data_IF_225085994164
#
_entry.id   IF_225085994164
#
_cell.length_a   1.000
_cell.length_b   1.000
_cell.length_c   1.000
_cell.angle_alpha   90.00
_cell.angle_beta   90.00
_cell.angle_gamma   90.00
#
_symmetry.space_group_name_H-M   'P 1'
#
loop_
_entity.id
_entity.type
_entity.pdbx_description
1 polymer ?
#
# COMPACT_ATOMS: atom_id res chain seq x y z
N UNK A 1 14.88 14.62 35.62
CA UNK A 1 14.27 15.73 35.35
C UNK A 1 14.69 16.77 34.31
N UNK A 2 15.00 16.52 32.98
CA UNK A 2 15.67 17.06 31.98
C UNK A 2 14.38 17.35 30.74
N UNK A 3 14.03 18.64 30.60
CA UNK A 3 13.08 18.70 29.87
C UNK A 3 13.88 19.10 28.42
N UNK A 4 14.05 18.20 27.16
CA UNK A 4 14.30 18.99 26.48
C UNK A 4 13.24 19.00 25.61
N UNK A 5 13.20 20.56 25.63
CA UNK A 5 12.78 21.27 24.63
C UNK A 5 13.91 21.52 23.23
N UNK A 6 13.16 20.35 22.40
CA UNK A 6 13.48 20.93 20.91
C UNK A 6 12.94 21.69 20.60
N UNK A 7 13.79 23.17 20.83
CA UNK A 7 14.15 24.37 20.27
C UNK A 7 13.96 24.27 18.43
N UNK A 8 13.49 24.93 17.64
CA UNK A 8 13.69 25.11 16.53
C UNK A 8 15.44 25.34 16.25
N UNK A 9 16.01 24.87 15.37
CA UNK A 9 17.50 26.01 15.28
C UNK A 9 17.29 27.04 14.79
N UNK A 10 17.51 27.85 16.27
CA UNK A 10 17.47 29.57 15.77
C UNK A 10 17.45 30.45 14.33
N UNK A 11 18.07 29.63 13.51
CA UNK A 11 18.45 29.86 12.11
C UNK A 11 16.49 30.39 11.48
N UNK A 12 15.64 29.64 12.46
CA UNK A 12 14.17 29.78 11.69
C UNK A 12 13.16 30.61 12.84
N UNK A 13 14.01 31.76 13.30
CA UNK A 13 13.47 32.15 13.85
C UNK A 13 13.53 33.50 13.42
N UNK A 14 12.06 34.40 12.73
CA UNK A 14 12.44 35.46 12.12
C UNK A 14 13.23 36.68 13.29
N UNK A 15 14.46 37.06 12.91
CA UNK A 15 14.74 38.61 13.53
C UNK A 15 16.20 38.78 12.81
N UNK A 16 16.61 38.43 12.11
CA UNK A 16 18.06 38.89 11.88
C UNK A 16 18.31 38.64 10.12
N UNK A 17 18.09 38.00 9.44
CA UNK A 17 18.46 38.69 7.77
C UNK A 17 17.07 38.94 7.19
N UNK A 18 17.12 39.48 5.66
CA UNK A 18 16.36 40.09 5.32
C UNK A 18 15.71 38.31 4.53
N UNK A 19 14.26 38.77 4.65
CA UNK A 19 13.13 38.20 4.18
C UNK A 19 13.46 36.99 3.64
N UNK A 20 14.21 35.85 3.84
CA UNK A 20 14.45 34.56 3.61
C UNK A 20 13.26 34.09 2.47
N UNK A 21 13.58 33.92 1.61
CA UNK A 21 12.29 33.12 0.81
C UNK A 21 12.89 31.21 1.03
N UNK A 22 11.37 31.05 1.89
CA UNK A 22 11.00 29.65 2.24
C UNK A 22 10.61 28.55 0.94
N UNK A 23 11.17 27.93 0.37
CA UNK A 23 10.66 26.91 -0.55
C UNK A 23 9.53 25.68 -0.21
N UNK A 24 8.81 24.82 -0.86
CA UNK A 24 8.13 23.86 -0.12
C UNK A 24 7.64 22.70 -1.19
N UNK A 25 8.03 21.53 -1.13
CA UNK A 25 7.99 20.41 -2.31
C UNK A 25 6.59 19.73 -1.16
N UNK A 26 5.18 19.30 -1.68
CA UNK A 26 4.84 17.99 -0.90
C UNK A 26 5.06 16.94 -1.70
N UNK A 27 4.93 15.56 -1.73
CA UNK A 27 5.19 14.80 -2.20
C UNK A 27 3.72 13.72 -1.64
N UNK A 28 3.00 13.07 -2.46
CA UNK A 28 2.41 12.22 -2.30
C UNK A 28 3.17 10.89 -2.26
N UNK A 29 2.80 10.26 -1.07
CA UNK A 29 3.92 8.98 -0.63
C UNK A 29 2.98 7.45 -0.35
N UNK A 30 1.81 7.77 -0.49
CA UNK A 30 1.02 6.76 -0.65
C UNK A 30 -0.50 6.73 -1.50
N UNK A 31 -0.67 6.09 -1.78
CA UNK A 31 -2.37 5.65 -2.17
C UNK A 31 -3.09 4.26 -2.70
N UNK A 32 -3.84 4.05 -2.91
CA UNK A 32 -4.59 2.88 -2.89
C UNK A 32 -5.51 2.73 -3.62
N UNK A 33 -6.16 1.95 -4.72
CA UNK A 33 -7.49 1.61 -5.14
C UNK A 33 -8.06 2.55 -4.72
N UNK A 34 -9.62 3.20 -5.77
CA UNK A 34 -10.59 3.98 -5.19
C UNK A 34 -11.25 3.00 -4.74
N UNK A 35 -12.35 3.54 -3.70
CA UNK A 35 -13.35 2.27 -3.44
C UNK A 35 -14.67 2.10 -4.07
N UNK A 36 -14.16 0.64 -4.28
CA UNK A 36 -15.24 0.17 -5.02
C UNK A 36 -16.46 -0.75 -4.34
N UNK A 37 -17.68 -1.16 -4.82
CA UNK A 37 -18.38 -1.41 -4.43
C UNK A 37 -18.74 -3.37 -4.37
N UNK A 38 -19.05 -3.53 -3.90
CA UNK A 38 -19.87 -5.63 -3.74
C UNK A 38 -20.72 -5.12 -4.43
N UNK A 39 -21.31 -6.12 -5.23
CA UNK A 39 -21.85 -6.25 -6.58
C UNK A 39 -23.21 -6.51 -5.82
N UNK A 40 -24.63 -5.90 -6.56
CA UNK A 40 -25.60 -5.89 -5.95
C UNK A 40 -26.88 -6.57 -6.50
N UNK A 41 -27.72 -6.96 -6.14
CA UNK A 41 -28.88 -8.01 -6.43
C UNK A 41 -29.38 -7.55 -7.68
N UNK A 42 -29.22 -6.04 -8.45
CA UNK A 42 -29.88 -5.41 -9.84
C UNK A 42 -29.11 -6.48 -10.87
N UNK A 43 -27.67 -6.83 -10.85
CA UNK A 43 -26.82 -7.26 -11.60
C UNK A 43 -26.19 -6.65 -12.98
N UNK A 44 -26.66 -5.39 -12.20
CA UNK A 44 -26.31 -4.03 -13.81
C UNK A 44 -25.13 -3.56 -14.04
N UNK A 45 -24.11 -4.08 -12.66
CA UNK A 45 -22.52 -4.10 -12.97
C UNK A 45 -21.91 -5.28 -13.88
N UNK A 46 -22.45 -6.07 -14.01
CA UNK A 46 -21.87 -7.66 -14.60
C UNK A 46 -22.55 -7.24 -16.04
N UNK A 47 -23.73 -6.56 -16.47
CA UNK A 47 -24.14 -6.52 -17.66
C UNK A 47 -23.22 -5.86 -18.28
N UNK A 48 -23.21 -4.63 -17.81
CA UNK A 48 -21.78 -3.37 -18.11
C UNK A 48 -20.52 -4.14 -17.95
N UNK A 49 -19.88 -5.03 -17.38
CA UNK A 49 -18.32 -5.47 -17.46
C UNK A 49 -18.86 -6.88 -18.95
N UNK A 50 -19.79 -7.37 -19.01
CA UNK A 50 -19.98 -8.32 -20.34
C UNK A 50 -19.81 -7.43 -21.13
N UNK A 51 -20.60 -6.57 -21.53
CA UNK A 51 -20.92 -5.29 -22.68
C UNK A 51 -19.44 -4.36 -23.00
N UNK A 52 -18.51 -4.36 -22.15
CA UNK A 52 -17.44 -4.01 -22.02
C UNK A 52 -16.55 -4.45 -22.82
N UNK A 53 -16.39 -6.32 -22.38
CA UNK A 53 -15.79 -6.87 -22.76
C UNK A 53 -16.10 -7.37 -24.43
N UNK A 54 -17.75 -7.64 -25.09
CA UNK A 54 -17.94 -7.87 -26.05
C UNK A 54 -17.67 -6.63 -26.95
N UNK A 55 -17.81 -5.44 -26.79
CA UNK A 55 -17.12 -4.25 -27.58
C UNK A 55 -15.72 -3.94 -27.74
N UNK A 56 -15.05 -5.07 -27.67
CA UNK A 56 -13.58 -5.07 -27.09
C UNK A 56 -13.00 -3.98 -26.76
N UNK A 57 -13.34 -3.22 -25.53
CA UNK A 57 -12.98 -2.23 -24.65
C UNK A 57 -12.55 -2.70 -23.72
N UNK A 58 -12.23 -3.92 -23.22
CA UNK A 58 -11.50 -4.20 -22.53
C UNK A 58 -11.71 -5.39 -21.83
N UNK A 59 -10.84 -5.87 -21.11
CA UNK A 59 -11.02 -7.53 -20.76
C UNK A 59 -11.54 -7.35 -19.01
N UNK A 60 -12.35 -8.25 -18.67
CA UNK A 60 -12.74 -8.34 -17.38
C UNK A 60 -11.59 -9.02 -16.50
N UNK A 61 -10.66 -9.13 -15.76
CA UNK A 61 -9.77 -9.16 -15.09
C UNK A 61 -10.72 -9.62 -13.36
N UNK A 62 -9.46 -10.59 -12.57
CA UNK A 62 -10.69 -11.52 -11.54
C UNK A 62 -9.29 -11.78 -10.70
N UNK A 63 -9.45 -11.41 -9.54
CA UNK A 63 -8.32 -12.09 -8.53
C UNK A 63 -8.98 -12.34 -7.09
N UNK A 64 -8.55 -13.10 -6.39
CA UNK A 64 -8.68 -14.01 -5.20
C UNK A 64 -8.69 -12.30 -4.40
N UNK A 65 -10.04 -12.48 -3.22
CA UNK A 65 -10.10 -11.62 -2.27
C UNK A 65 -9.27 -11.76 -0.85
N UNK A 66 -8.36 -12.09 -0.81
CA UNK A 66 -7.25 -12.09 0.40
C UNK A 66 -8.16 -11.77 1.53
N UNK A 67 -7.95 -12.00 2.68
CA UNK A 67 -8.45 -11.41 4.05
C UNK A 67 -7.27 -10.78 5.07
N UNK A 68 -7.35 -9.73 5.11
CA UNK A 68 -6.36 -9.31 6.09
C UNK A 68 -6.22 -7.37 6.25
N UNK A 69 -5.15 -6.73 6.26
CA UNK A 69 -5.53 -5.52 6.13
C UNK A 69 -4.47 -4.83 5.39
N UNK A 70 -4.86 -3.37 4.93
CA UNK A 70 -4.16 -2.92 3.46
C UNK A 70 -3.29 -2.12 4.24
N UNK A 71 -1.88 -2.42 3.20
CA UNK A 71 -1.15 -2.02 3.77
C UNK A 71 0.06 -1.79 2.50
N UNK A 72 0.86 -0.41 2.84
CA UNK A 72 0.96 -0.04 1.71
C UNK A 72 2.99 0.43 2.30
N UNK A 73 3.64 0.29 1.40
CA UNK A 73 5.16 0.56 1.58
C UNK A 73 5.86 1.16 -0.06
N UNK A 74 6.59 2.29 0.74
CA UNK A 74 6.86 3.10 -0.26
C UNK A 74 8.44 3.05 -0.31
N UNK A 75 9.26 2.46 0.38
CA UNK A 75 10.86 2.65 0.61
C UNK A 75 10.88 3.07 1.97
N UNK A 76 11.82 2.52 2.81
CA UNK A 76 12.51 2.87 4.02
C UNK A 76 12.66 4.15 4.63
N UNK A 77 12.96 5.76 4.11
CA UNK A 77 13.00 6.60 3.85
C UNK A 77 11.58 7.68 4.01
N UNK A 78 11.02 7.20 2.99
CA UNK A 78 8.96 7.27 2.62
C UNK A 78 8.32 6.87 4.01
N UNK A 79 8.58 5.61 4.12
CA UNK A 79 7.48 5.22 5.26
C UNK A 79 6.80 4.12 4.81
N UNK A 80 5.63 3.56 6.20
CA UNK A 80 4.83 2.63 5.28
C UNK A 80 3.11 3.07 6.27
N UNK A 81 2.42 2.84 5.51
CA UNK A 81 0.99 2.99 5.78
C UNK A 81 0.06 2.14 5.52
N UNK A 82 -0.75 2.34 6.85
CA UNK A 82 -2.07 1.70 6.44
C UNK A 82 -3.15 2.38 6.18
N UNK A 83 -4.57 2.04 6.29
CA UNK A 83 -5.75 2.08 5.18
C UNK A 83 -5.70 4.12 5.14
N UNK A 84 -5.83 4.07 6.76
CA UNK A 84 -6.08 5.89 7.15
C UNK A 84 -4.97 5.91 8.25
N UNK A 85 -3.64 5.62 8.40
CA UNK A 85 -2.97 5.79 9.82
C UNK A 85 -1.57 5.24 9.07
N UNK A 86 -0.43 5.43 9.84
CA UNK A 86 0.98 5.73 9.66
C UNK A 86 1.52 5.35 11.46
N UNK A 87 2.84 4.49 11.71
CA UNK A 87 3.19 4.74 12.69
C UNK A 87 2.89 4.10 13.90
N UNK A 88 1.97 2.82 13.38
CA UNK A 88 1.15 2.12 14.42
C UNK A 88 1.63 0.70 14.57
N UNK A 89 0.83 -0.36 14.95
CA UNK A 89 1.15 -1.80 15.05
C UNK A 89 1.01 -2.49 13.87
N UNK A 90 -0.14 -1.75 12.80
CA UNK A 90 -0.37 -2.35 11.92
C UNK A 90 0.74 -2.47 10.50
N UNK A 91 0.98 -1.07 10.69
CA UNK A 91 2.57 -0.32 9.94
C UNK A 91 3.61 -1.40 10.28
N UNK A 92 4.17 -1.59 11.44
CA UNK A 92 5.24 -1.93 12.02
C UNK A 92 5.13 -4.08 11.92
N UNK A 93 3.74 -4.17 11.84
CA UNK A 93 3.61 -5.70 11.32
C UNK A 93 4.07 -5.55 10.18
N UNK A 94 3.59 -5.06 9.13
CA UNK A 94 3.94 -4.84 7.66
C UNK A 94 5.36 -4.71 7.25
N UNK A 95 5.61 -4.06 8.00
CA UNK A 95 7.00 -4.17 8.04
C UNK A 95 7.98 -5.70 8.30
N UNK A 96 7.39 -5.66 9.20
CA UNK A 96 8.18 -6.83 9.66
C UNK A 96 7.79 -7.99 8.57
N UNK A 97 6.96 -8.51 8.29
CA UNK A 97 5.78 -9.62 7.00
C UNK A 97 6.74 -8.91 5.87
N UNK A 98 6.54 -7.99 5.55
CA UNK A 98 8.00 -8.15 4.04
C UNK A 98 9.27 -8.35 4.27
N UNK A 99 10.08 -7.83 5.49
CA UNK A 99 11.06 -7.65 5.54
C UNK A 99 11.57 -9.52 5.85
N UNK A 100 10.79 -10.20 6.06
CA UNK A 100 10.56 -11.61 6.39
C UNK A 100 9.97 -12.17 5.50
N UNK A 101 9.23 -11.56 4.03
CA UNK A 101 8.87 -12.18 2.83
C UNK A 101 10.57 -12.37 1.87
N UNK A 102 11.08 -11.10 2.25
CA UNK A 102 12.23 -10.91 1.86
C UNK A 102 13.49 -11.62 1.81
N UNK A 103 13.60 -12.26 3.05
CA UNK A 103 14.33 -13.23 3.82
C UNK A 103 13.92 -14.56 3.20
N UNK A 104 12.61 -14.92 3.23
CA UNK A 104 12.32 -16.36 2.24
C UNK A 104 12.92 -16.19 1.09
N UNK A 105 12.71 -15.28 -0.13
CA UNK A 105 12.73 -15.09 -1.22
C UNK A 105 14.13 -15.61 -1.35
N UNK A 106 14.78 -14.41 -1.15
CA UNK A 106 16.80 -13.86 -1.04
C UNK A 106 17.46 -14.93 -0.13
N UNK A 107 16.80 -15.01 0.95
CA UNK A 107 18.46 -15.78 1.95
C UNK A 107 19.22 -15.03 2.12
N UNK A 108 20.45 -15.22 2.44
CA UNK A 108 21.70 -14.56 2.58
C UNK A 108 22.04 -13.53 1.63
N UNK A 109 21.28 -13.00 0.60
CA UNK A 109 21.33 -11.93 -0.33
C UNK A 109 20.05 -10.97 0.09
N UNK A 110 18.94 -11.32 1.34
CA UNK A 110 17.79 -10.42 1.57
C UNK A 110 17.72 -9.18 2.10
N UNK A 111 19.19 -8.67 2.78
CA UNK A 111 19.64 -7.37 3.71
C UNK A 111 19.76 -6.35 2.62
N UNK A 112 20.90 -7.46 1.01
CA UNK A 112 21.31 -6.34 -0.43
C UNK A 112 19.92 -6.13 -0.95
N UNK A 113 18.75 -7.17 -1.07
CA UNK A 113 17.81 -7.11 -1.86
C UNK A 113 16.72 -5.73 -1.09
N UNK A 114 16.57 -5.65 0.02
CA UNK A 114 15.99 -4.95 0.55
C UNK A 114 16.42 -3.02 0.70
N UNK A 115 17.48 -3.67 0.58
CA UNK A 115 18.14 -1.66 -0.02
C UNK A 115 18.04 -1.69 -1.04
N UNK A 116 18.31 -2.68 -2.03
CA UNK A 116 17.81 -2.28 -3.47
C UNK A 116 16.79 -1.86 -3.78
N UNK A 117 15.43 -2.71 -2.92
CA UNK A 117 14.11 -2.71 -3.61
C UNK A 117 14.18 -1.04 -2.72
N UNK A 118 14.17 -0.98 -1.55
CA UNK A 118 13.91 0.70 -1.06
C UNK A 118 14.26 1.92 -2.10
N UNK A 119 15.82 1.56 -2.87
CA UNK A 119 16.30 2.79 -3.39
C UNK A 119 15.67 3.01 -4.44
N UNK A 120 15.11 1.55 -4.66
CA UNK A 120 14.58 1.47 -6.63
C UNK A 120 12.98 2.24 -6.08
N UNK A 121 11.90 1.73 -5.31
CA UNK A 121 10.81 2.68 -4.76
C UNK A 121 10.72 4.07 -4.43
N UNK A 122 11.99 4.77 -3.74
CA UNK A 122 12.16 6.44 -3.54
C UNK A 122 12.60 6.72 -4.94
N UNK A 123 13.63 6.10 -5.57
CA UNK A 123 13.99 6.98 -7.05
C UNK A 123 12.72 7.48 -7.75
N UNK A 124 11.95 5.52 -7.97
CA UNK A 124 10.81 6.01 -9.56
C UNK A 124 9.30 6.44 -8.23
N UNK A 125 9.63 6.90 -7.11
CA UNK A 125 8.08 7.08 -6.75
C UNK A 125 6.83 6.34 -6.33
N UNK A 126 7.43 4.87 -6.17
CA UNK A 126 6.50 3.93 -6.54
C UNK A 126 5.92 3.70 -4.82
N UNK A 127 4.63 3.25 -4.77
CA UNK A 127 4.16 2.76 -3.31
C UNK A 127 3.51 1.29 -4.00
N UNK A 128 3.87 0.68 -3.06
CA UNK A 128 3.30 -1.14 -3.22
C UNK A 128 1.85 -0.67 -2.03
N UNK A 129 1.05 -1.79 -2.64
CA UNK A 129 0.20 -2.02 -2.00
C UNK A 129 -0.21 -3.50 -2.06
N UNK A 130 -0.17 -3.87 -0.83
CA UNK A 130 -0.33 -5.31 -0.52
C UNK A 130 -1.77 -5.73 0.58
N UNK A 131 -2.42 -6.74 0.54
CA UNK A 131 -3.01 -7.33 1.54
C UNK A 131 -2.16 -8.14 2.71
N UNK A 132 -2.05 -7.95 4.07
CA UNK A 132 -1.18 -7.97 5.00
C UNK A 132 -2.28 -8.82 5.51
N UNK A 133 -1.91 -10.06 5.80
CA UNK A 133 -2.83 -11.39 6.30
C UNK A 133 -2.08 -12.38 7.04
N UNK A 134 -2.57 -11.93 8.09
CA UNK A 134 -1.61 -12.34 9.39
C UNK A 134 -2.69 -12.62 10.98
N UNK A 135 -2.65 -13.46 11.51
CA UNK A 135 -3.47 -13.56 12.87
C UNK A 135 -3.18 -12.63 13.77
N UNK A 136 -2.45 -11.68 13.81
CA UNK A 136 -2.13 -10.80 14.94
C UNK A 136 -2.60 -9.50 14.90
N UNK A 137 -2.77 -9.23 13.82
CA UNK A 137 -4.08 -7.88 13.72
C UNK A 137 -5.75 -8.33 13.45
N UNK A 138 -6.16 -9.61 14.00
CA UNK A 138 -7.55 -9.40 13.80
C UNK A 138 -7.62 -10.69 12.76
N UNK A 139 -8.71 -11.54 13.01
CA UNK A 139 -9.31 -12.50 12.08
C UNK A 139 -10.47 -11.67 10.98
N UNK A 140 -10.57 -11.27 9.90
CA UNK A 140 -11.31 -11.07 8.69
C UNK A 140 -11.90 -11.95 7.59
N UNK A 141 -11.68 -12.82 8.12
CA UNK A 141 -11.95 -14.40 7.49
C UNK A 141 -11.78 -15.78 8.34
N UNK A 142 -10.78 -16.55 7.23
CA UNK A 142 -10.12 -17.44 7.66
C UNK A 142 -8.87 -17.32 8.86
N UNK A 143 -8.47 -17.81 9.81
CA UNK A 143 -7.22 -17.51 10.53
C UNK A 143 -6.17 -18.01 9.68
N UNK A 144 -5.18 -17.17 8.97
CA UNK A 144 -4.24 -17.57 8.39
C UNK A 144 -3.51 -18.71 8.44
N UNK A 145 -2.92 -19.42 8.03
CA UNK A 145 -1.71 -20.49 8.38
C UNK A 145 0.11 -19.75 8.60
N UNK A 146 -0.20 -19.13 7.66
CA UNK A 146 1.16 -18.00 7.55
C UNK A 146 1.29 -17.01 7.98
N UNK A 147 1.61 -16.70 8.35
CA UNK A 147 1.57 -14.71 7.92
C UNK A 147 2.32 -13.85 6.79
N UNK A 148 1.43 -13.61 5.72
CA UNK A 148 2.33 -13.18 4.49
C UNK A 148 1.52 -11.83 4.40
N UNK A 149 2.19 -11.60 3.16
CA UNK A 149 1.91 -10.07 2.39
C UNK A 149 1.46 -10.62 0.90
N UNK A 150 0.48 -10.33 0.19
CA UNK A 150 0.13 -10.00 -1.24
C UNK A 150 0.30 -9.03 -1.91
N UNK A 151 0.80 -8.47 -2.59
CA UNK A 151 0.80 -7.24 -3.67
C UNK A 151 -0.74 -7.08 -4.40
N UNK A 152 -1.40 -6.55 -3.86
CA UNK A 152 -2.63 -5.84 -4.69
C UNK A 152 -2.42 -4.89 -6.07
N UNK A 153 -1.29 -4.01 -5.83
CA UNK A 153 -1.16 -2.87 -6.57
C UNK A 153 -0.03 -2.47 -6.52
N UNK A 154 0.83 -1.41 -7.77
CA UNK A 154 1.56 -1.03 -7.46
C UNK A 154 0.94 -0.10 -7.85
N UNK A 155 2.08 1.65 -7.50
CA UNK A 155 1.04 2.67 -7.90
C UNK A 155 2.57 3.80 -8.43
N UNK A 156 2.56 4.89 -9.71
CA UNK A 156 3.43 5.30 -9.93
C UNK A 156 2.84 6.89 -9.50
N UNK A 157 3.84 7.34 -8.78
CA UNK A 157 3.36 8.59 -7.79
C UNK A 157 3.80 10.19 -8.36
N UNK A 158 4.70 9.69 -9.13
CA UNK A 158 5.85 10.87 -10.15
C UNK A 158 4.86 12.27 -10.08
N UNK A 159 3.23 11.88 -10.67
CA UNK A 159 2.36 13.09 -10.85
C UNK A 159 1.42 12.39 -10.46
N UNK A 160 0.02 12.69 -10.93
CA UNK A 160 -1.17 11.61 -10.76
C UNK A 160 -1.22 10.01 -10.98
N UNK A 161 -1.88 9.95 -9.10
CA UNK A 161 -1.59 8.10 -9.23
C UNK A 161 -1.93 7.22 -10.52
N UNK A 162 -0.99 6.63 -10.99
CA UNK A 162 -1.26 5.72 -11.82
C UNK A 162 -0.98 4.54 -11.55
N UNK A 163 -2.07 3.48 -11.48
CA UNK A 163 -1.44 2.32 -10.92
C UNK A 163 -1.19 0.92 -12.20
N UNK A 164 0.10 0.41 -11.73
CA UNK A 164 0.61 -0.58 -13.19
C UNK A 164 -0.20 -1.53 -13.25
N UNK A 165 -0.74 -1.53 -14.94
CA UNK A 165 -1.44 -2.89 -15.43
C UNK A 165 -0.77 -4.14 -14.82
N UNK A 166 -1.72 -4.78 -15.14
CA UNK A 166 -1.65 -6.41 -14.39
C UNK A 166 -0.06 -6.95 -15.16
N UNK A 167 0.13 -6.99 -16.57
CA UNK A 167 1.45 -7.25 -16.53
C UNK A 167 2.99 -6.88 -16.49
N UNK A 168 2.24 -5.67 -15.92
CA UNK A 168 3.43 -4.45 -15.24
C UNK A 168 3.62 -4.84 -13.89
N UNK A 169 2.64 -4.91 -12.90
CA UNK A 169 2.69 -5.55 -11.89
C UNK A 169 3.00 -6.93 -11.12
N UNK A 170 2.74 -7.61 -12.63
CA UNK A 170 3.35 -9.50 -12.11
C UNK A 170 4.79 -9.04 -12.82
N UNK A 171 5.38 -8.40 -13.49
CA UNK A 171 6.69 -8.65 -14.30
C UNK A 171 7.48 -7.73 -12.84
N UNK A 172 6.98 -6.91 -12.22
CA UNK A 172 7.33 -6.07 -10.96
C UNK A 172 7.34 -6.93 -9.87
N UNK A 173 6.36 -7.76 -9.24
CA UNK A 173 6.45 -9.00 -8.32
C UNK A 173 7.28 -10.05 -8.53
N UNK A 174 7.38 -10.50 -9.67
CA UNK A 174 8.20 -11.56 -9.95
C UNK A 174 9.74 -11.26 -9.96
N UNK A 175 10.17 -10.31 -10.19
CA UNK A 175 11.43 -9.48 -10.43
C UNK A 175 11.78 -9.16 -9.16
N UNK A 176 10.94 -8.77 -8.27
CA UNK A 176 11.35 -8.97 -6.58
C UNK A 176 11.21 -10.21 -5.36
N UNK A 177 10.71 -11.08 -6.55
CA UNK A 177 9.78 -12.60 -6.18
C UNK A 177 9.11 -11.78 -4.05
N UNK A 178 8.08 -11.10 -4.49
CA UNK A 178 7.18 -10.62 -4.35
C UNK A 178 5.76 -11.59 -4.25
N UNK A 179 4.82 -12.24 -3.03
CA UNK A 179 3.94 -12.73 -3.43
C UNK A 179 3.34 -11.88 -4.55
N UNK A 180 2.77 -12.61 -5.75
CA UNK A 180 1.25 -12.39 -5.93
C UNK A 180 0.35 -12.98 -6.35
N UNK A 181 -0.76 -12.22 -6.33
CA UNK A 181 -2.39 -13.15 -6.21
C UNK A 181 -2.42 -13.70 -7.44
N UNK A 182 -3.47 -14.16 -7.49
CA UNK A 182 -4.01 -15.51 -8.77
C UNK A 182 -4.82 -14.24 -9.47
N UNK A 183 -4.52 -14.30 -10.93
CA UNK A 183 -5.21 -13.61 -11.73
C UNK A 183 -5.92 -14.72 -13.04
N UNK A 184 -7.22 -14.46 -13.19
CA UNK A 184 -7.40 -14.88 -14.33
C UNK A 184 -8.58 -13.36 -15.27
N UNK A 185 -7.81 -13.81 -16.66
CA UNK A 185 -8.24 -12.81 -17.63
C UNK A 185 -9.27 -13.53 -18.38
N UNK A 186 -10.77 -12.89 -18.59
CA UNK A 186 -12.01 -13.11 -19.44
C UNK A 186 -11.85 -12.40 -20.32
N UNK A 187 -11.65 -12.49 -21.96
CA UNK A 187 -11.65 -11.42 -23.00
C UNK A 187 -12.63 -11.84 -24.03
N UNK A 188 -13.41 -12.74 -23.85
CA UNK A 188 -14.97 -12.29 -24.68
C UNK A 188 -16.24 -12.42 -23.69
N UNK A 189 -16.92 -12.30 -24.77
CA UNK A 189 -18.26 -12.22 -24.14
C UNK A 189 -18.88 -13.58 -23.38
N UNK A 190 -18.52 -14.63 -24.11
CA UNK A 190 -18.58 -16.00 -23.61
C UNK A 190 -18.04 -16.68 -22.40
N UNK A 191 -16.59 -16.46 -22.70
CA UNK A 191 -15.59 -16.43 -21.16
C UNK A 191 -16.38 -15.75 -20.15
N UNK A 192 -16.28 -14.56 -20.39
CA UNK A 192 -17.01 -13.49 -18.73
C UNK A 192 -18.39 -13.60 -18.46
N UNK A 193 -18.98 -14.16 -19.50
CA UNK A 193 -20.26 -14.90 -19.15
C UNK A 193 -20.54 -16.08 -17.87
N UNK A 194 -19.62 -16.98 -18.90
CA UNK A 194 -19.04 -18.59 -18.47
C UNK A 194 -18.51 -17.95 -16.60
N UNK A 195 -17.93 -17.32 -16.50
CA UNK A 195 -17.03 -16.23 -15.04
C UNK A 195 -18.25 -16.44 -14.26
N UNK A 196 -19.30 -15.13 -14.53
CA UNK A 196 -20.52 -14.49 -13.70
C UNK A 196 -21.46 -16.04 -13.16
N UNK A 197 -21.67 -17.08 -14.32
CA UNK A 197 -22.63 -18.38 -14.03
C UNK A 197 -21.75 -18.89 -13.00
N UNK A 198 -20.47 -19.20 -13.15
CA UNK A 198 -19.53 -20.60 -12.28
C UNK A 198 -19.25 -19.54 -10.94
N UNK A 199 -19.47 -18.12 -10.71
CA UNK A 199 -19.66 -17.53 -9.24
C UNK A 199 -21.05 -17.53 -9.12
N UNK A 200 -22.14 -17.72 -9.61
CA UNK A 200 -23.35 -17.80 -9.16
C UNK A 200 -23.28 -19.31 -8.52
N UNK A 201 -22.54 -20.45 -9.07
CA UNK A 201 -22.58 -21.61 -8.92
C UNK A 201 -21.85 -22.16 -7.21
N UNK A 202 -20.91 -21.32 -6.95
CA UNK A 202 -19.61 -20.97 -5.86
C UNK A 202 -19.94 -20.49 -5.40
N UNK A 203 -20.43 -18.91 -5.25
CA UNK A 203 -20.27 -17.91 -3.76
C UNK A 203 -20.55 -18.40 -2.71
N UNK A 204 -21.54 -19.37 -2.29
CA UNK A 204 -21.96 -19.95 -0.98
C UNK A 204 -21.47 -20.89 -0.76
N UNK A 205 -20.68 -22.42 -1.41
CA UNK A 205 -20.50 -23.24 -0.76
C UNK A 205 -19.01 -23.24 -1.47
N UNK A 206 -18.74 -22.59 -2.53
CA UNK A 206 -17.08 -22.82 -3.30
C UNK A 206 -15.94 -22.77 -2.46
N UNK A 207 -14.79 -23.44 -2.35
CA UNK A 207 -13.80 -23.40 -1.51
C UNK A 207 -12.76 -22.33 -2.44
N UNK A 208 -11.74 -22.18 -1.84
CA UNK A 208 -10.46 -21.79 -2.70
C UNK A 208 -9.70 -23.01 -3.76
N UNK A 209 -9.59 -24.07 -3.12
CA UNK A 209 -9.19 -24.79 -4.53
C UNK A 209 -10.56 -25.31 -5.70
N UNK A 210 -11.75 -25.34 -5.65
CA UNK A 210 -12.67 -25.45 -5.99
C UNK A 210 -12.87 -24.73 -7.31
N UNK A 211 -13.18 -23.05 -6.50
CA UNK A 211 -13.30 -21.93 -7.21
C UNK A 211 -12.07 -21.57 -8.14
N UNK A 212 -10.53 -21.90 -7.45
CA UNK A 212 -9.57 -21.96 -8.51
C UNK A 212 -9.56 -22.65 -9.92
N UNK A 213 -9.99 -23.58 -9.39
CA UNK A 213 -9.64 -24.75 -10.55
C UNK A 213 -10.96 -24.59 -11.20
N UNK A 214 -11.87 -23.84 -11.67
CA UNK A 214 -13.07 -23.47 -11.96
C UNK A 214 -12.63 -22.69 -12.94
N UNK A 215 -12.65 -21.56 -12.10
CA UNK A 215 -11.83 -20.36 -13.08
C UNK A 215 -11.09 -20.28 -14.41
N UNK A 216 -9.77 -21.26 -13.50
CA UNK A 216 -8.66 -22.07 -14.20
C UNK A 216 -9.02 -22.19 -15.50
N UNK A 217 -10.01 -23.15 -15.36
CA UNK A 217 -10.53 -24.09 -16.94
C UNK A 217 -11.53 -22.93 -18.15
N UNK A 218 -12.32 -22.09 -17.27
CA UNK A 218 -13.18 -20.90 -17.95
C UNK A 218 -12.20 -19.34 -18.31
N UNK A 219 -10.92 -19.41 -17.55
CA UNK A 219 -10.44 -18.00 -18.11
C UNK A 219 -9.44 -18.38 -19.10
N UNK A 220 -9.67 -17.29 -20.23
CA UNK A 220 -8.54 -17.06 -21.48
C UNK A 220 -6.91 -17.34 -20.71
N UNK A 221 -7.04 -16.29 -19.78
CA UNK A 221 -5.68 -16.45 -19.36
C UNK A 221 -5.70 -16.83 -17.90
N UNK A 222 -4.76 -17.92 -17.15
CA UNK A 222 -4.67 -17.98 -15.80
C UNK A 222 -3.17 -17.63 -15.17
N UNK A 223 -3.20 -16.77 -14.02
CA UNK A 223 -1.76 -16.19 -13.78
C UNK A 223 -1.42 -17.17 -12.26
N UNK A 224 -0.80 -18.02 -12.06
CA UNK A 224 -0.37 -18.70 -10.93
C UNK A 224 0.34 -17.70 -9.91
N UNK A 225 -0.45 -17.51 -8.56
CA UNK A 225 0.42 -16.82 -7.34
C UNK A 225 1.49 -16.99 -7.49
N UNK A 226 2.15 -16.33 -6.26
CA UNK A 226 3.52 -17.11 -5.93
C UNK A 226 3.61 -17.72 -4.92
N UNK A 227 2.38 -17.71 -4.44
CA UNK A 227 2.42 -18.15 -2.43
C UNK A 227 0.81 -18.90 -2.65
N UNK A 228 0.72 -19.88 -2.70
CA UNK A 228 -1.09 -20.29 -2.63
C UNK A 228 -1.31 -20.14 -1.28
N UNK A 229 -3.35 -19.56 -1.92
CA UNK A 229 -4.00 -19.00 -0.77
C UNK A 229 -4.18 -20.44 -0.41
N UNK A 230 -4.00 -21.53 -0.36
CA UNK A 230 -4.72 -22.70 -0.09
C UNK A 230 -3.47 -23.15 1.49
N UNK A 231 -2.53 -22.88 0.79
CA UNK A 231 -1.04 -23.44 1.82
C UNK A 231 -1.06 -21.67 2.93
N UNK A 232 -1.17 -20.72 2.05
CA UNK A 232 -0.84 -19.49 3.53
C UNK A 232 -1.76 -19.62 4.24
N UNK A 233 -3.66 -19.16 3.54
CA UNK A 233 -4.56 -18.76 4.31
C UNK A 233 -5.40 -20.02 4.89
N UNK A 234 -5.84 -20.76 3.87
CA UNK A 234 -6.73 -22.14 3.69
C UNK A 234 -7.36 -22.03 2.87
N UNK A 235 -8.93 -22.65 2.82
CA UNK A 235 -9.54 -23.04 1.98
C UNK A 235 -10.65 -21.93 1.53
N UNK A 236 -11.29 -21.68 2.66
CA UNK A 236 -11.89 -20.48 3.15
C UNK A 236 -11.69 -18.95 2.41
N UNK A 237 -12.46 -18.81 1.12
CA UNK A 237 -12.48 -17.74 0.50
C UNK A 237 -13.35 -16.03 0.96
N UNK A 238 -12.79 -14.99 1.30
CA UNK A 238 -13.60 -14.07 1.64
C UNK A 238 -14.23 -13.32 0.00
N UNK A 239 -14.00 -13.69 -0.71
CA UNK A 239 -14.53 -13.79 -1.81
C UNK A 239 -13.77 -13.30 -3.29
N UNK A 240 -14.21 -12.52 -4.23
CA UNK A 240 -13.10 -12.52 -5.37
C UNK A 240 -13.64 -10.49 -5.73
N UNK A 241 -12.13 -10.37 -6.44
CA UNK A 241 -12.38 -9.02 -7.13
C UNK A 241 -11.96 -8.66 -8.61
N UNK A 242 -13.11 -8.08 -9.21
CA UNK A 242 -13.15 -8.13 -10.63
C UNK A 242 -13.35 -6.56 -11.11
N UNK A 243 -12.59 -6.45 -11.90
CA UNK A 243 -12.27 -5.14 -12.54
C UNK A 243 -11.99 -5.51 -14.31
N UNK A 244 -12.58 -4.26 -14.87
CA UNK A 244 -12.17 -4.08 -16.19
C UNK A 244 -10.50 -3.68 -16.58
N UNK A 245 -9.87 -4.11 -17.21
CA UNK A 245 -8.61 -4.17 -17.46
C UNK A 245 -8.62 -3.59 -19.19
N UNK A 246 -7.12 -3.03 -19.93
CA UNK A 246 -6.91 -2.89 -21.03
C UNK A 246 -6.99 -4.04 -22.28
N UNK A 247 -7.40 -4.07 -23.04
CA UNK A 247 -7.20 -5.16 -24.11
C UNK A 247 -5.97 -5.82 -24.21
N UNK A 248 -4.98 -4.99 -24.03
CA UNK A 248 -3.41 -4.81 -24.34
C UNK A 248 -3.27 -5.97 -23.16
N UNK A 249 -3.43 -5.87 -22.46
CA UNK A 249 -3.48 -7.02 -21.14
C UNK A 249 -3.33 -8.42 -20.95
N UNK A 250 -4.03 -9.16 -21.82
CA UNK A 250 -4.05 -10.34 -22.19
C UNK A 250 -2.55 -10.99 -23.08
N UNK A 251 -2.36 -9.78 -24.42
CA UNK A 251 -1.08 -9.93 -25.10
C UNK A 251 0.12 -9.76 -24.30
N UNK A 252 0.01 -8.96 -23.28
CA UNK A 252 1.76 -7.85 -22.77
C UNK A 252 1.46 -9.06 -21.44
N UNK A 253 0.53 -10.09 -21.40
CA UNK A 253 0.71 -10.68 -19.77
C UNK A 253 1.17 -12.33 -20.53
N UNK A 254 0.78 -12.29 -21.73
CA UNK A 254 1.38 -14.28 -22.19
C UNK A 254 3.06 -13.02 -22.18
N UNK A 255 3.28 -12.50 -22.59
CA UNK A 255 4.87 -12.13 -22.65
C UNK A 255 5.43 -11.50 -21.35
N UNK A 256 4.79 -11.25 -20.62
CA UNK A 256 5.62 -11.16 -19.03
C UNK A 256 5.56 -12.63 -18.59
N UNK A 257 4.31 -13.13 -18.64
CA UNK A 257 4.57 -14.98 -18.20
C UNK A 257 6.01 -15.81 -18.00
N UNK A 258 6.38 -15.37 -20.26
CA UNK A 258 7.56 -15.78 -20.42
C UNK A 258 9.02 -14.88 -20.34
N UNK A 259 9.03 -14.11 -20.41
CA UNK A 259 10.28 -13.12 -19.71
C UNK A 259 10.55 -13.67 -18.11
N UNK A 260 9.44 -13.32 -17.26
CA UNK A 260 9.80 -13.09 -15.75
C UNK A 260 9.18 -14.47 -15.33
N UNK A 261 9.21 -15.84 -15.55
CA UNK A 261 8.79 -17.27 -15.13
C UNK A 261 8.60 -17.10 -13.47
N UNK A 262 7.69 -17.49 -13.20
CA UNK A 262 7.47 -17.87 -11.96
C UNK A 262 8.74 -18.74 -11.21
N UNK A 263 9.15 -18.06 -10.04
CA UNK A 263 10.46 -19.09 -9.04
C UNK A 263 9.40 -19.57 -8.00
N UNK A 264 9.53 -20.94 -7.90
CA UNK A 264 8.75 -21.61 -6.80
C UNK A 264 10.36 -21.52 -5.82
N UNK A 265 9.92 -21.25 -4.83
CA UNK A 265 10.95 -21.09 -3.93
C UNK A 265 11.02 -22.68 -3.02
N UNK A 266 11.68 -23.76 -3.37
CA UNK A 266 11.43 -25.47 -3.11
C UNK A 266 12.12 -25.19 -1.81
N UNK A 267 11.28 -25.49 -0.68
CA UNK A 267 11.91 -26.25 0.09
C UNK A 267 12.92 -25.83 1.37
N UNK A 268 11.95 -24.50 2.22
CA UNK A 268 12.43 -23.86 3.42
C UNK A 268 13.62 -25.08 4.02
N UNK A 269 15.06 -24.26 4.14
CA UNK A 269 15.82 -24.88 5.39
C UNK A 269 15.43 -23.38 6.20
N UNK A 270 14.73 -23.98 7.14
CA UNK A 270 13.82 -22.39 8.02
C UNK A 270 15.04 -21.84 8.67
N UNK A 271 15.59 -20.94 8.05
CA UNK A 271 16.17 -19.66 8.13
C UNK A 271 15.00 -18.65 8.55
N UNK A 272 14.13 -19.08 9.57
CA UNK A 272 12.92 -18.19 10.68
C UNK A 272 14.11 -16.97 11.20
N UNK A 273 13.71 -16.11 10.89
CA UNK A 273 14.14 -15.14 11.90
C UNK A 273 13.95 -15.79 13.51
N UNK A 274 14.75 -15.02 13.89
CA UNK A 274 14.81 -15.77 15.94
C UNK A 274 13.87 -16.15 16.35
N UNK A 275 12.55 -15.52 16.47
CA UNK A 275 11.47 -15.34 16.85
C UNK A 275 10.24 -14.91 15.47
N UNK A 276 8.98 -15.92 15.42
CA UNK A 276 8.45 -15.26 14.29
C UNK A 276 7.33 -14.23 15.06
N UNK A 277 6.11 -13.67 13.87
CA UNK A 277 5.64 -12.85 14.50
C UNK A 277 4.79 -12.74 15.62
N UNK A 278 4.01 -14.15 15.54
CA UNK A 278 3.44 -14.55 16.44
C UNK A 278 4.07 -14.60 18.10
N UNK A 279 5.02 -14.87 17.84
CA UNK A 279 5.97 -14.90 19.06
C UNK A 279 6.54 -13.60 19.79
N UNK A 280 7.07 -12.94 18.71
CA UNK A 280 6.86 -11.12 19.20
C UNK A 280 5.91 -10.54 19.66
N UNK A 281 4.42 -10.75 18.98
CA UNK A 281 3.32 -10.20 19.51
C UNK A 281 2.67 -10.74 21.14
N UNK A 282 3.15 -11.87 21.37
CA UNK A 282 2.87 -12.77 22.82
C UNK A 282 3.93 -12.62 23.35
N UNK A 283 4.94 -12.26 23.48
CA UNK A 283 6.11 -11.86 24.22
C UNK A 283 5.69 -10.35 24.60
N UNK A 284 5.39 -9.06 23.86
CA UNK A 284 5.20 -7.99 24.39
C UNK A 284 3.61 -7.58 24.25
N UNK A 285 2.93 -8.63 24.39
CA UNK A 285 1.02 -8.19 24.94
C UNK A 285 0.48 -7.31 25.75
N UNK A 286 1.21 -6.64 26.57
CA UNK A 286 1.13 -5.80 27.19
C UNK A 286 1.20 -4.40 27.07
N UNK A 287 1.97 -4.86 26.10
CA UNK A 287 2.70 -3.42 25.97
C UNK A 287 2.87 -3.16 24.08
N UNK A 288 2.05 -2.05 23.85
CA UNK A 288 1.99 -1.86 22.54
C UNK A 288 3.04 -1.49 21.46
N UNK A 289 4.04 -0.14 22.30
CA UNK A 289 5.26 0.34 22.26
C UNK A 289 6.49 -0.48 22.00
N UNK A 290 6.38 -1.16 22.95
CA UNK A 290 7.55 -2.26 23.27
C UNK A 290 7.21 -3.54 21.98
N UNK A 291 6.57 -3.89 21.50
CA UNK A 291 5.77 -4.70 20.55
C UNK A 291 6.31 -4.06 18.92
N UNK A 292 5.78 -3.00 18.84
CA UNK A 292 6.34 -2.02 17.65
C UNK A 292 7.73 -2.30 17.30
N UNK A 293 8.52 -1.40 18.92
CA UNK A 293 9.96 -1.66 18.45
C UNK A 293 10.67 -3.09 18.40
N UNK A 294 10.36 -4.33 18.97
CA UNK A 294 10.60 -5.60 18.86
C UNK A 294 10.28 -5.89 17.36
N UNK A 295 8.95 -5.21 16.81
CA UNK A 295 8.89 -6.06 15.42
C UNK A 295 9.84 -5.15 14.78
N UNK A 296 9.80 -3.96 14.62
CA UNK A 296 11.15 -3.01 13.51
C UNK A 296 12.62 -3.30 13.70
N UNK A 297 13.17 -3.62 15.16
CA UNK A 297 14.62 -4.51 15.36
C UNK A 297 14.75 -5.59 14.90
N UNK A 298 13.52 -6.94 14.82
CA UNK A 298 13.55 -7.71 14.01
C UNK A 298 13.63 -7.34 12.70
N UNK A 299 13.01 -6.47 12.12
CA UNK A 299 12.54 -6.33 10.57
C UNK A 299 14.17 -5.81 9.58
N UNK A 300 15.18 -5.31 10.59
CA UNK A 300 16.16 -5.15 10.26
C UNK A 300 16.14 -3.15 9.97
N UNK A 301 17.90 -3.17 9.77
CA UNK A 301 17.74 -1.29 9.75
C UNK A 301 17.25 -1.48 8.54
N UNK A 302 17.99 -2.49 7.39
CA UNK A 302 17.63 -2.43 5.80
C UNK A 302 15.52 -1.87 5.44
N UNK A 303 14.81 -2.39 6.43
CA UNK A 303 13.63 -2.35 5.77
C UNK A 303 13.04 -1.27 6.76
N UNK A 304 13.36 -0.60 8.32
CA UNK A 304 13.41 0.60 8.70
C UNK A 304 14.59 1.23 9.33
N UNK A 305 15.41 2.05 8.83
CA UNK A 305 16.85 2.73 9.44
C UNK A 305 16.12 3.84 10.17
N UNK A 306 14.79 4.78 10.24
CA UNK A 306 14.24 5.76 11.07
C UNK A 306 13.15 5.54 11.52
N UNK A 307 12.99 5.40 12.76
CA UNK A 307 12.03 4.81 13.94
C UNK A 307 11.10 6.17 14.36
N UNK A 308 11.00 7.36 13.30
CA UNK A 308 10.83 8.86 13.76
C UNK A 308 9.28 8.86 13.45
N UNK A 309 8.77 8.02 12.65
CA UNK A 309 7.17 7.42 12.42
C UNK A 309 6.45 6.82 13.61
N UNK A 310 7.30 5.81 14.01
CA UNK A 310 6.88 5.13 15.09
C UNK A 310 6.56 5.89 16.94
N UNK A 311 7.87 6.64 17.07
CA UNK A 311 7.72 7.32 18.49
C UNK A 311 7.11 8.26 18.89
N UNK A 312 6.23 8.12 19.54
CA UNK A 312 5.37 9.07 19.98
C UNK A 312 5.50 10.40 20.18
N UNK A 313 6.59 11.17 20.56
CA UNK A 313 6.87 12.30 20.92
C UNK A 313 6.67 13.37 19.27
N UNK A 314 4.81 13.39 19.59
CA UNK A 314 4.44 14.40 18.29
C UNK A 314 4.91 16.45 18.84
N UNK A 315 5.78 16.60 18.81
CA UNK A 315 6.16 18.46 18.49
C UNK A 315 5.03 18.92 17.81
N UNK A 316 4.27 19.32 17.99
CA UNK A 316 3.10 20.49 18.04
C UNK A 316 3.22 21.40 17.41
N UNK A 317 4.51 21.53 15.73
CA UNK A 317 5.16 22.90 15.42
C UNK A 317 3.70 23.53 14.90
N UNK A 318 3.44 24.70 14.80
CA UNK A 318 2.38 25.71 13.67
C UNK A 318 3.43 25.97 12.74
N UNK A 319 2.99 24.78 11.71
CA UNK A 319 3.90 24.38 10.38
C UNK A 319 2.74 25.19 9.12
N UNK A 320 1.58 24.98 9.54
CA UNK A 320 0.56 25.51 8.32
C UNK A 320 0.80 26.77 7.69
N UNK A 321 0.45 28.41 8.89
CA UNK A 321 1.00 29.13 8.29
C UNK A 321 2.09 29.74 7.39
N UNK A 322 2.84 28.43 7.88
CA UNK A 322 4.44 29.02 7.15
C UNK A 322 4.49 28.00 5.93
N UNK A 323 3.53 26.84 6.02
CA UNK A 323 3.54 26.17 4.50
C UNK A 323 2.56 27.30 3.30
N UNK A 324 1.51 27.58 3.79
CA UNK A 324 0.84 28.46 2.80
C UNK A 324 1.48 29.38 2.37
N UNK A 325 2.67 30.39 3.32
CA UNK A 325 2.99 31.37 2.93
C UNK A 325 4.46 31.34 2.04
N UNK A 326 5.28 29.75 1.92
CA UNK A 326 6.20 29.52 1.02
C UNK A 326 5.96 29.45 -0.12
N UNK A 327 7.19 29.66 -0.95
CA UNK A 327 6.71 29.64 -2.25
C UNK A 327 6.73 27.72 -2.57
N UNK A 328 5.86 27.83 -3.54
CA UNK A 328 5.41 26.36 -4.12
C UNK A 328 6.94 25.70 -5.62
N UNK A 329 7.09 24.56 -5.02
CA UNK A 329 8.37 24.66 -5.85
C UNK A 329 7.68 23.64 -7.36
N UNK A 330 6.41 23.28 -7.25
CA UNK A 330 5.38 22.38 -8.36
C UNK A 330 3.75 22.53 -7.98
N UNK A 331 3.64 22.21 -8.91
CA UNK A 331 2.06 22.33 -9.30
C UNK A 331 1.49 21.93 -8.47
N UNK A 332 1.68 20.24 -7.55
CA UNK A 332 0.60 19.62 -6.71
C UNK A 332 1.07 20.42 -5.51
N UNK A 333 2.13 21.15 -5.06
CA UNK A 333 2.15 21.36 -3.41
C UNK A 333 1.37 23.07 -3.76
N UNK A 334 1.20 23.61 -4.78
CA UNK A 334 0.64 24.85 -4.74
C UNK A 334 -0.52 24.93 -4.85
N UNK A 335 -1.20 23.43 -5.53
CA UNK A 335 -2.84 23.02 -5.20
C UNK A 335 -2.92 22.65 -3.93
N UNK A 336 -2.28 22.16 -3.09
CA UNK A 336 -2.19 21.76 -2.06
C UNK A 336 -2.17 22.85 -1.00
N UNK A 337 -1.37 23.59 -1.28
CA UNK A 337 -1.46 25.14 -0.43
C UNK A 337 -3.18 25.51 -0.76
N UNK A 338 -3.44 26.02 -2.06
CA UNK A 338 -4.99 26.64 -2.18
C UNK A 338 -5.72 25.56 -1.58
N UNK A 339 -5.58 24.16 -1.24
CA UNK A 339 -6.45 23.20 -0.36
C UNK A 339 -6.62 23.84 1.19
N UNK A 340 -5.00 23.65 1.53
CA UNK A 340 -5.16 24.37 3.08
C UNK A 340 -5.20 25.94 3.03
N UNK A 341 -5.48 27.13 2.44
CA UNK A 341 -6.11 28.23 2.42
C UNK A 341 -7.74 28.42 2.38
N UNK A 342 -8.05 27.03 1.97
CA UNK A 342 -9.55 26.96 1.49
C UNK A 342 -10.03 26.39 2.83
N UNK A 343 -9.44 25.79 3.38
CA UNK A 343 -9.39 24.55 5.05
C UNK A 343 -9.22 26.02 6.11
N UNK A 344 -8.78 26.88 5.81
CA UNK A 344 -7.95 28.02 7.02
C UNK A 344 -9.38 28.62 6.59
N UNK A 345 -9.42 29.36 5.60
CA UNK A 345 -10.54 30.64 5.36
C UNK A 345 -11.90 29.90 5.71
N UNK A 346 -12.33 28.86 5.57
CA UNK A 346 -13.38 28.45 6.18
C UNK A 346 -13.45 27.59 7.68
N UNK A 347 -12.32 27.96 8.23
CA UNK A 347 -12.44 27.32 9.88
C UNK A 347 -12.72 26.11 10.22
N UNK A 348 -12.20 25.22 9.00
CA UNK A 348 -13.00 23.73 9.04
C UNK A 348 -12.59 22.98 10.15
N UNK A 349 -13.22 22.26 10.68
CA UNK A 349 -13.20 21.42 12.00
C UNK A 349 -11.80 20.16 11.55
N UNK A 350 -10.42 20.73 11.50
CA UNK A 350 -9.48 19.80 11.71
C UNK A 350 -8.48 19.51 12.35
N UNK A 351 -7.73 18.04 12.47
CA UNK A 351 -6.50 18.53 13.54
C UNK A 351 -5.34 18.31 12.63
N UNK A 352 -3.97 18.85 12.75
CA UNK A 352 -3.21 18.67 12.02
C UNK A 352 -1.70 18.45 12.64
N UNK A 353 -1.60 17.28 13.48
CA UNK A 353 -0.46 17.02 13.76
C UNK A 353 0.85 16.95 12.69
N UNK A 354 1.95 18.11 13.01
CA UNK A 354 2.91 17.69 12.28
C UNK A 354 4.15 17.74 12.92
N UNK A 355 4.90 16.51 12.09
CA UNK A 355 6.85 16.09 12.95
C UNK A 355 7.82 16.66 11.97
N UNK A 356 8.70 16.81 12.87
CA UNK A 356 9.70 17.01 12.17
C UNK A 356 10.59 16.00 11.81
N UNK A 357 10.79 15.22 10.60
CA UNK A 357 11.45 14.05 10.70
C UNK A 357 12.84 13.73 10.20
N UNK A 358 13.16 15.08 10.00
CA UNK A 358 14.65 15.21 9.23
C UNK A 358 15.12 16.83 9.12
N UNK A 359 16.53 17.13 9.72
CA UNK A 359 16.54 18.25 9.55
C UNK A 359 18.27 18.54 8.73
N UNK A 360 18.47 18.77 7.77
CA UNK A 360 19.82 18.80 7.09
C UNK A 360 20.21 20.25 7.56
N UNK A 361 21.04 20.98 8.36
CA UNK A 361 21.72 22.14 8.50
C UNK A 361 22.61 22.92 7.69
N UNK A 362 23.11 21.79 6.64
CA UNK A 362 23.97 22.13 5.67
C UNK A 362 23.47 22.36 4.18
N UNK A 363 22.49 21.83 4.07
CA UNK A 363 21.59 21.83 3.09
C UNK A 363 20.47 22.95 3.56
N UNK A 364 19.89 23.43 4.76
CA UNK A 364 19.36 24.01 5.61
C UNK A 364 18.09 23.31 5.27
N UNK A 365 17.80 21.65 5.04
CA UNK A 365 16.47 21.27 4.80
C UNK A 365 15.54 20.70 5.63
N UNK A 366 14.33 21.17 5.94
CA UNK A 366 13.82 20.11 6.94
C UNK A 366 12.81 19.67 6.08
N UNK A 367 12.48 17.77 6.52
CA UNK A 367 11.47 17.44 6.09
C UNK A 367 10.39 17.37 7.08
N UNK A 368 9.39 17.77 6.99
CA UNK A 368 8.40 17.57 7.81
C UNK A 368 7.19 16.44 7.37
N UNK A 369 6.50 15.88 8.36
CA UNK A 369 5.16 15.17 7.83
C UNK A 369 3.95 15.84 8.84
N UNK A 370 2.94 15.77 7.70
CA UNK A 370 1.93 16.84 8.55
C UNK A 370 1.02 15.55 8.15
N UNK A 371 -0.62 15.36 9.42
CA UNK A 371 -1.33 14.59 9.52
C UNK A 371 -2.67 15.50 9.18
N UNK A 372 -3.59 15.44 7.90
CA UNK A 372 -4.92 16.52 8.08
C UNK A 372 -5.80 15.51 8.13
N UNK A 373 -6.45 15.38 10.04
CA UNK A 373 -7.50 15.19 10.17
C UNK A 373 -9.00 15.58 9.50
N UNK A 374 -9.56 14.91 9.32
CA UNK A 374 -11.29 15.79 8.93
C UNK A 374 -11.74 15.72 10.03
N UNK A 375 -12.35 16.37 10.80
CA UNK A 375 -13.14 15.62 12.05
C UNK A 375 -14.62 15.84 11.40
N UNK A 376 -14.89 16.42 10.32
CA UNK A 376 -16.44 16.62 9.72
C UNK A 376 -16.14 16.73 8.33
N UNK A 377 -16.59 16.09 7.39
CA UNK A 377 -16.11 15.91 5.97
C UNK A 377 -17.21 16.92 5.40
N UNK A 378 -18.48 17.21 5.55
CA UNK A 378 -19.35 18.13 5.44
C UNK A 378 -18.79 19.06 4.55
N UNK A 379 -17.55 19.79 5.10
CA UNK A 379 -17.19 21.24 4.17
C UNK A 379 -16.29 20.34 3.55
N UNK A 380 -15.76 19.53 3.48
CA UNK A 380 -14.92 18.81 1.97
C UNK A 380 -16.46 18.14 0.99
N UNK A 381 -17.14 17.91 1.29
CA UNK A 381 -18.07 17.87 0.12
C UNK A 381 -18.55 19.40 0.17
N UNK A 382 -18.32 20.30 0.54
CA UNK A 382 -19.34 21.63 0.14
C UNK A 382 -18.88 22.64 -0.43
N UNK A 383 -17.33 22.27 -0.42
CA UNK A 383 -16.21 23.14 -0.84
C UNK A 383 -15.22 22.05 -1.95
N UNK A 384 -15.72 21.24 -2.43
CA UNK A 384 -15.48 20.35 -3.34
C UNK A 384 -15.10 21.20 -4.57
N UNK A 385 -15.82 21.66 -5.19
CA UNK A 385 -15.36 22.49 -6.60
C UNK A 385 -14.52 23.52 -6.09
N UNK A 386 -13.98 24.52 -5.48
CA UNK A 386 -12.89 25.02 -5.00
C UNK A 386 -11.57 24.47 -4.39
N UNK A 387 -12.03 22.86 -3.88
CA UNK A 387 -10.88 22.08 -3.54
C UNK A 387 -10.03 21.10 -5.17
N UNK A 388 -10.98 21.00 -6.11
CA UNK A 388 -11.12 20.94 -7.52
C UNK A 388 -10.54 21.72 -8.58
N UNK A 389 -9.47 22.03 -8.60
CA UNK A 389 -9.06 22.25 -10.43
C UNK A 389 -7.35 22.16 -10.27
#
# INVERSE_FOLDING_TARGET
MDDYHCELPADLEENSYPARRIYTQARLRATFYPKFENEKSDLEIRKRMIEVVQAEKGVLEVTLKHSGSLFMYSGDHVGAFAKNSFGNLYTAVGVFTLATTFQEAWRDQAAQKQREFNKYLERNHLCVSMELVTSVLGDHGQRPRQDYVVVTAVTDLTGKPEFFATPDLIAFCRQWRLPTNQVWLFSSRKSATSFFTSYDALCEEGTTTTVSRTLDEISDISVQASKSHTEAQGEILEGLVARIVSPKSTERLQKVIEDFPLVVCKGSRKLTPQSGLREICTQHMNNETEKIKALLYNAGPDMCSNWSDWSSEATSISFVPKFIKATALDHITLKLQEIFRVIWSQRMRIRTPCHLREYDSEERKALYRVTLHVLDDYAFRKYQKEMWY
#
